data_IF_728039551960
#
_entry.id   IF_728039551960
#
_cell.length_a   1.000
_cell.length_b   1.000
_cell.length_c   1.000
_cell.angle_alpha   90.00
_cell.angle_beta   90.00
_cell.angle_gamma   90.00
#
_symmetry.space_group_name_H-M   'P 1'
#
loop_
_entity.id
_entity.type
_entity.pdbx_description
1 polymer ?
#
# COMPACT_ATOMS: atom_id res chain seq x y z
N UNK A 1 -29.84 12.64 -3.37
CA UNK A 1 -29.33 13.73 -4.00
C UNK A 1 -28.49 13.97 -2.43
N UNK A 2 -27.61 13.92 -2.36
CA UNK A 2 -27.03 14.49 -1.00
C UNK A 2 -26.70 16.08 -0.38
N UNK A 3 -27.54 16.63 0.76
CA UNK A 3 -26.84 17.63 0.90
C UNK A 3 -25.63 18.59 0.55
N UNK A 4 -26.02 20.21 0.41
CA UNK A 4 -24.24 21.03 0.64
C UNK A 4 -23.76 20.46 2.01
N UNK A 5 -24.72 20.02 3.29
CA UNK A 5 -23.70 20.02 4.58
C UNK A 5 -23.57 18.72 4.42
N UNK A 6 -23.88 17.44 4.23
CA UNK A 6 -23.45 16.21 4.36
C UNK A 6 -22.43 16.05 2.99
N UNK A 7 -21.94 16.66 2.09
CA UNK A 7 -20.81 17.04 1.39
C UNK A 7 -19.80 17.35 2.21
N UNK A 8 -20.26 18.35 3.08
CA UNK A 8 -18.80 19.30 4.14
C UNK A 8 -18.60 18.44 4.88
N UNK A 9 -19.31 17.87 5.46
CA UNK A 9 -18.83 16.50 6.48
C UNK A 9 -18.00 15.52 6.42
N UNK A 10 -18.34 15.12 5.28
CA UNK A 10 -17.36 13.93 4.28
C UNK A 10 -16.28 14.50 3.93
N UNK A 11 -15.94 15.87 3.63
CA UNK A 11 -14.63 16.22 3.05
C UNK A 11 -13.88 16.47 4.57
N UNK A 12 -14.43 16.79 5.60
CA UNK A 12 -14.47 17.36 6.81
C UNK A 12 -13.49 15.93 7.33
N UNK A 13 -14.28 14.62 7.17
CA UNK A 13 -14.00 13.98 7.84
C UNK A 13 -12.88 13.10 7.25
N UNK A 14 -12.95 12.75 5.50
CA UNK A 14 -11.84 12.61 4.81
C UNK A 14 -10.50 13.16 4.98
N UNK A 15 -10.47 14.39 5.28
CA UNK A 15 -9.40 15.11 6.10
C UNK A 15 -8.58 14.74 7.50
N UNK A 16 -9.72 14.59 7.95
CA UNK A 16 -8.70 14.22 9.30
C UNK A 16 -8.20 12.80 9.09
N UNK A 17 -9.47 11.51 8.66
CA UNK A 17 -9.33 10.11 8.64
C UNK A 17 -8.15 9.66 7.93
N UNK A 18 -7.70 10.58 6.81
CA UNK A 18 -6.55 9.90 5.94
C UNK A 18 -5.41 10.13 6.07
N UNK A 19 -4.50 11.44 7.03
CA UNK A 19 -3.83 10.93 7.61
C UNK A 19 -3.34 9.66 8.41
N UNK A 20 -4.40 9.23 9.47
CA UNK A 20 -4.74 8.15 10.58
C UNK A 20 -4.49 6.76 9.11
N UNK A 21 -5.51 6.47 7.95
CA UNK A 21 -5.16 5.45 7.13
C UNK A 21 -4.21 5.47 6.44
N UNK A 22 -3.42 6.48 6.31
CA UNK A 22 -2.13 6.67 5.47
C UNK A 22 -1.13 5.66 6.62
N UNK A 23 -0.90 6.21 7.96
CA UNK A 23 -0.26 5.17 9.05
C UNK A 23 -0.47 4.05 9.09
N UNK A 24 -1.63 3.56 8.94
CA UNK A 24 -1.74 2.27 9.36
C UNK A 24 -2.21 0.78 8.02
N UNK A 25 -3.28 1.83 7.21
CA UNK A 25 -4.31 0.87 6.54
C UNK A 25 -3.61 0.70 4.94
N UNK A 26 -2.50 1.86 4.84
CA UNK A 26 -2.02 2.37 3.55
C UNK A 26 -1.51 0.91 2.90
N UNK A 27 -0.85 0.04 3.71
CA UNK A 27 -0.32 -0.58 3.48
C UNK A 27 0.04 -2.17 4.75
N UNK A 28 0.29 -3.03 4.71
CA UNK A 28 0.45 -4.29 6.40
C UNK A 28 2.04 -4.15 6.16
N UNK A 29 2.73 -3.22 7.09
CA UNK A 29 3.56 -2.31 7.73
C UNK A 29 4.57 -3.74 8.32
N UNK A 30 3.90 -4.48 9.09
CA UNK A 30 4.59 -5.82 9.68
C UNK A 30 5.16 -7.28 8.90
N UNK A 31 4.15 -7.45 7.56
CA UNK A 31 4.95 -7.85 6.22
C UNK A 31 5.98 -7.63 5.43
N UNK A 32 6.45 -6.41 5.52
CA UNK A 32 7.73 -6.11 4.73
C UNK A 32 8.72 -6.21 5.61
N UNK A 33 8.48 -6.04 6.94
CA UNK A 33 10.06 -6.65 7.78
C UNK A 33 10.43 -7.43 7.87
N UNK A 34 9.52 -9.24 7.86
CA UNK A 34 10.18 -10.29 7.62
C UNK A 34 10.05 -10.89 6.24
N UNK A 35 9.31 -10.21 4.98
CA UNK A 35 9.01 -10.90 3.70
C UNK A 35 10.60 -11.39 2.66
N UNK A 36 11.73 -10.67 2.84
CA UNK A 36 12.70 -11.23 2.46
C UNK A 36 13.45 -12.20 3.49
N UNK A 37 13.39 -12.53 4.82
CA UNK A 37 13.95 -13.42 5.72
C UNK A 37 12.96 -14.76 5.19
N UNK A 38 11.33 -14.00 5.04
CA UNK A 38 10.20 -15.30 5.12
C UNK A 38 10.74 -16.25 3.83
N UNK A 39 11.03 -15.29 2.84
CA UNK A 39 11.43 -16.12 1.52
C UNK A 39 12.47 -16.42 1.62
N UNK A 40 13.51 -16.39 1.65
CA UNK A 40 14.98 -16.92 2.15
C UNK A 40 15.25 -18.25 2.91
N UNK A 41 15.03 -17.86 3.98
CA UNK A 41 14.99 -18.56 5.04
C UNK A 41 14.12 -20.01 5.01
N UNK A 42 12.22 -19.78 4.75
CA UNK A 42 10.93 -20.60 5.57
C UNK A 42 10.82 -20.82 3.80
N UNK A 43 11.29 -20.30 2.67
CA UNK A 43 10.90 -20.73 1.75
C UNK A 43 12.06 -21.39 0.81
N UNK A 44 12.90 -21.25 1.16
CA UNK A 44 14.35 -21.71 0.60
C UNK A 44 14.49 -20.59 -0.99
N UNK A 45 13.87 -19.86 -1.26
CA UNK A 45 14.41 -19.20 -2.23
C UNK A 45 15.67 -18.23 -2.70
N UNK A 46 16.56 -17.76 -3.27
CA UNK A 46 18.06 -17.37 -3.45
C UNK A 46 17.27 -15.93 -3.32
N UNK A 47 18.47 -15.24 -2.93
CA UNK A 47 17.95 -14.05 -2.67
C UNK A 47 18.33 -12.89 -3.94
N UNK A 48 19.28 -13.84 -4.91
CA UNK A 48 18.75 -13.46 -6.19
C UNK A 48 17.78 -12.97 -6.58
N UNK A 49 16.87 -13.91 -6.83
CA UNK A 49 15.27 -14.45 -7.22
C UNK A 49 14.27 -13.60 -6.09
N UNK A 50 14.65 -13.21 -5.06
CA UNK A 50 13.83 -12.33 -4.42
C UNK A 50 13.85 -10.91 -5.06
N UNK A 51 15.39 -10.55 -4.94
CA UNK A 51 15.24 -9.24 -5.38
C UNK A 51 15.41 -9.17 -7.00
N UNK A 52 15.21 -10.24 -7.76
CA UNK A 52 14.63 -10.37 -9.19
C UNK A 52 13.05 -9.81 -9.31
N UNK A 53 12.34 -10.78 -9.07
CA UNK A 53 10.69 -10.55 -8.95
C UNK A 53 11.02 -9.77 -7.93
N UNK A 54 11.72 -8.35 -7.34
CA UNK A 54 10.78 -7.08 -6.62
C UNK A 54 11.52 -5.99 -7.40
N UNK A 55 12.51 -6.50 -8.62
CA UNK A 55 12.88 -5.64 -9.96
C UNK A 55 11.68 -5.34 -10.97
N UNK A 56 11.28 -6.71 -11.09
CA UNK A 56 10.29 -7.27 -12.22
C UNK A 56 8.83 -6.08 -11.17
N UNK A 57 8.38 -6.17 -10.59
CA UNK A 57 7.39 -5.71 -9.58
C UNK A 57 7.46 -3.86 -9.97
N UNK A 58 8.82 -3.36 -9.81
CA UNK A 58 8.85 -1.92 -10.21
C UNK A 58 8.47 -1.55 -11.39
N UNK A 59 8.81 -2.65 -12.67
CA UNK A 59 8.34 -2.42 -13.92
C UNK A 59 7.13 -2.68 -13.89
N UNK A 60 6.34 -3.96 -13.33
CA UNK A 60 4.87 -3.91 -13.43
C UNK A 60 3.94 -2.51 -13.10
N UNK A 61 5.15 -2.02 -11.82
CA UNK A 61 4.21 -0.60 -11.47
C UNK A 61 4.29 0.44 -12.49
N UNK A 62 5.22 0.53 -13.14
CA UNK A 62 5.17 1.35 -14.44
C UNK A 62 4.43 1.28 -15.45
N UNK A 63 4.29 0.03 -15.50
CA UNK A 63 3.61 -0.62 -16.40
C UNK A 63 1.72 -0.28 -16.26
N UNK A 64 1.63 -0.68 -15.15
CA UNK A 64 -0.04 -0.22 -14.54
C UNK A 64 -0.50 0.64 -14.13
N UNK A 65 0.46 2.03 -14.55
CA UNK A 65 0.24 3.57 -13.84
C UNK A 65 -1.34 4.04 -15.34
N UNK A 66 -1.30 3.54 -16.13
CA UNK A 66 -1.98 3.52 -17.55
C UNK A 66 -3.23 3.20 -17.24
N UNK A 67 -3.42 1.57 -17.39
CA UNK A 67 -4.23 0.70 -16.69
C UNK A 67 -4.55 1.28 -15.61
N UNK A 68 -4.51 1.48 -14.51
CA UNK A 68 -4.87 1.95 -13.32
C UNK A 68 -5.60 3.17 -13.41
N UNK A 69 -5.37 4.06 -14.00
CA UNK A 69 -5.76 5.39 -14.21
C UNK A 69 -7.15 5.17 -14.65
N UNK A 70 -7.27 4.48 -16.13
CA UNK A 70 -8.55 3.79 -16.44
C UNK A 70 -9.08 3.43 -15.97
N UNK A 71 -9.10 2.12 -14.94
CA UNK A 71 -9.56 1.32 -14.02
C UNK A 71 -10.26 2.41 -13.16
N UNK A 72 -9.39 3.47 -12.35
CA UNK A 72 -9.58 4.40 -11.94
C UNK A 72 -10.83 5.45 -11.89
N UNK A 73 -11.14 5.92 -13.33
CA UNK A 73 -12.12 6.93 -13.91
C UNK A 73 -13.10 5.87 -14.27
N UNK A 74 -12.72 4.59 -14.25
CA UNK A 74 -14.27 4.13 -14.62
C UNK A 74 -15.11 3.64 -13.62
N UNK A 75 -14.74 2.86 -12.82
CA UNK A 75 -15.06 2.56 -11.30
C UNK A 75 -15.32 3.40 -10.57
N UNK A 76 -14.59 4.59 -10.50
CA UNK A 76 -14.46 5.46 -9.60
C UNK A 76 -13.73 5.14 -8.54
N UNK A 77 -13.24 6.51 -8.07
CA UNK A 77 -12.22 6.50 -7.03
C UNK A 77 -12.05 5.65 -5.64
N UNK A 78 -13.28 5.56 -4.94
CA UNK A 78 -13.86 4.77 -3.99
C UNK A 78 -13.48 3.16 -3.95
N UNK A 79 -14.07 2.50 -5.05
CA UNK A 79 -14.11 1.58 -5.16
C UNK A 79 -12.65 0.61 -6.22
N UNK A 80 -11.85 2.19 -6.58
CA UNK A 80 -10.51 1.48 -7.23
C UNK A 80 -9.42 1.04 -5.81
N UNK A 81 -9.43 2.00 -4.46
CA UNK A 81 -9.28 1.81 -3.35
C UNK A 81 -9.67 0.21 -2.57
N UNK A 82 -10.94 0.01 -3.02
CA UNK A 82 -11.60 -1.12 -2.36
C UNK A 82 -10.90 -2.11 -3.06
N UNK A 83 -10.86 -2.04 -4.12
CA UNK A 83 -10.42 -2.98 -5.32
C UNK A 83 -9.07 -2.89 -4.54
N UNK A 84 -8.27 -2.81 -4.95
CA UNK A 84 -6.35 -2.36 -4.23
C UNK A 84 -6.38 -2.94 -3.18
N UNK A 85 -7.47 -3.03 -2.17
CA UNK A 85 -6.87 -3.51 -0.93
C UNK A 85 -7.37 -4.87 -1.21
N UNK A 86 -8.72 -5.41 -1.92
CA UNK A 86 -9.11 -6.35 -1.97
C UNK A 86 -7.63 -7.46 -2.66
N UNK A 87 -7.02 -6.79 -3.77
CA UNK A 87 -6.02 -7.44 -4.44
C UNK A 87 -4.46 -7.72 -3.93
N UNK A 88 -4.86 -6.76 -2.79
CA UNK A 88 -3.49 -6.63 -1.80
C UNK A 88 -3.61 -7.87 -0.68
N UNK A 89 -4.90 -7.87 -0.31
CA UNK A 89 -4.96 -9.51 0.31
C UNK A 89 -4.67 -10.48 -0.45
N UNK A 90 -5.34 -10.15 -1.69
CA UNK A 90 -4.79 -11.91 -2.36
C UNK A 90 -3.05 -11.91 -2.54
N UNK A 91 -2.95 -10.93 -3.26
CA UNK A 91 -1.49 -10.82 -2.99
C UNK A 91 -0.37 -11.64 -1.95
N UNK A 92 -0.94 -11.35 -0.30
CA UNK A 92 -0.66 -11.53 0.69
C UNK A 92 -0.77 -13.49 0.76
N UNK A 93 -1.89 -13.58 0.80
CA UNK A 93 -2.68 -14.88 0.51
C UNK A 93 -1.05 -15.84 -0.58
N UNK A 94 -1.06 -15.36 -1.79
CA UNK A 94 -0.28 -15.92 -2.53
C UNK A 94 1.04 -15.67 -2.25
N UNK A 95 1.87 -14.75 -1.86
CA UNK A 95 2.99 -14.64 -0.92
C UNK A 95 2.90 -15.67 -0.36
N UNK A 96 2.03 -16.13 0.55
CA UNK A 96 2.33 -17.65 1.20
C UNK A 96 2.30 -18.95 0.82
N UNK A 97 1.58 -18.40 -0.06
CA UNK A 97 2.09 -19.68 -0.76
C UNK A 97 2.92 -20.32 -1.54
N UNK A 98 3.69 -19.35 -1.71
CA UNK A 98 5.13 -19.01 -3.07
C UNK A 98 5.42 -20.35 -2.81
N UNK A 99 6.51 -20.97 -3.92
CA UNK A 99 6.72 -22.06 -3.56
C UNK A 99 8.08 -22.06 -4.77
N UNK A 100 7.95 -21.02 -5.99
CA UNK A 100 8.77 -20.67 -6.31
C UNK A 100 8.89 -19.12 -7.16
N UNK A 101 10.10 -19.18 -7.61
CA UNK A 101 10.48 -17.53 -8.40
C UNK A 101 9.70 -17.26 -9.36
N UNK A 102 8.37 -18.15 -9.87
CA UNK A 102 7.20 -17.80 -10.84
C UNK A 102 5.83 -17.23 -10.40
N UNK A 103 5.78 -18.13 -8.87
CA UNK A 103 4.46 -18.10 -8.35
C UNK A 103 4.83 -16.67 -7.39
N UNK A 104 6.17 -16.31 -7.00
CA UNK A 104 6.66 -14.99 -6.33
C UNK A 104 6.22 -13.83 -7.58
N UNK A 105 7.00 -13.80 -8.60
CA UNK A 105 6.52 -13.04 -9.41
C UNK A 105 4.77 -12.94 -10.18
N UNK A 106 4.25 -13.49 -9.68
CA UNK A 106 2.62 -13.70 -10.16
C UNK A 106 2.27 -12.96 -8.93
N UNK A 107 2.69 -13.11 -7.49
CA UNK A 107 2.16 -12.84 -6.16
C UNK A 107 2.72 -11.19 -6.55
N UNK A 108 4.15 -10.57 -7.27
CA UNK A 108 4.43 -9.70 -6.95
C UNK A 108 3.70 -8.60 -8.37
N UNK A 109 2.93 -8.97 -9.19
CA UNK A 109 2.39 -8.53 -10.57
C UNK A 109 1.16 -8.30 -10.00
N UNK A 110 0.65 -8.94 -9.18
CA UNK A 110 -0.74 -8.42 -8.51
C UNK A 110 -0.76 -7.51 -7.48
N UNK A 111 0.10 -7.82 -6.76
CA UNK A 111 0.60 -6.82 -5.55
C UNK A 111 1.20 -4.97 -6.28
N UNK A 112 1.63 -4.86 -7.06
CA UNK A 112 2.07 -4.01 -8.36
C UNK A 112 0.74 -3.34 -8.94
N UNK A 113 -0.04 -4.32 -9.33
CA UNK A 113 -1.62 -3.42 -10.24
C UNK A 113 -2.70 -2.75 -8.72
N UNK A 114 -2.30 -3.46 -7.53
CA UNK A 114 -2.65 -2.85 -6.49
C UNK A 114 -2.36 -1.71 -5.63
N UNK A 115 -1.36 -1.70 -5.80
CA UNK A 115 -0.63 -0.39 -5.90
C UNK A 115 -1.26 0.84 -6.18
N UNK A 116 -0.52 0.29 -7.83
CA UNK A 116 -0.82 1.69 -9.02
C UNK A 116 -2.28 2.09 -8.71
N UNK A 117 -3.52 1.23 -8.38
CA UNK A 117 -4.81 1.56 -8.01
C UNK A 117 -4.91 2.29 -7.17
N UNK A 118 -4.15 2.25 -5.56
CA UNK A 118 -4.36 3.00 -4.63
C UNK A 118 -3.29 3.97 -4.38
N UNK A 119 -2.25 4.23 -5.18
CA UNK A 119 -1.87 5.42 -5.75
C UNK A 119 -2.12 6.69 -6.31
N UNK A 120 -3.11 6.13 -7.55
CA UNK A 120 -3.84 7.09 -8.07
C UNK A 120 -5.44 7.58 -7.80
N UNK A 121 -6.27 6.51 -6.83
CA UNK A 121 -7.05 6.65 -6.10
C UNK A 121 -7.35 7.73 -5.02
N UNK A 122 -6.09 7.54 -3.73
CA UNK A 122 -6.24 7.78 -2.78
C UNK A 122 -5.65 9.16 -2.78
N UNK A 123 -4.92 9.64 -3.15
CA UNK A 123 -4.59 11.18 -3.21
C UNK A 123 -5.94 12.25 -4.21
N UNK A 124 -6.08 11.14 -5.20
CA UNK A 124 -7.09 12.36 -5.52
C UNK A 124 -8.46 12.45 -5.32
N UNK A 125 -8.90 11.10 -3.72
CA UNK A 125 -9.91 11.13 -3.00
C UNK A 125 -9.83 12.56 -2.18
N UNK A 126 -8.40 12.68 -1.45
CA UNK A 126 -7.80 13.39 -0.77
C UNK A 126 -8.29 14.90 -1.55
N UNK A 127 -7.63 15.19 -2.68
CA UNK A 127 -7.30 16.27 -3.59
C UNK A 127 -8.85 17.07 -3.77
N UNK A 128 -9.74 16.25 -4.19
CA UNK A 128 -11.18 16.51 -3.75
C UNK A 128 -11.87 16.41 -2.90
N UNK A 129 -11.84 16.34 -1.35
CA UNK A 129 -11.63 16.87 -0.07
C UNK A 129 -11.11 17.85 0.14
N UNK A 130 -10.76 18.77 -0.12
CA UNK A 130 -9.78 19.65 0.40
C UNK A 130 -11.00 20.87 -0.50
N UNK A 131 -11.36 21.76 0.05
CA UNK A 131 -12.04 23.18 -0.53
C UNK A 131 -10.86 23.78 -1.89
N UNK A 132 -11.50 24.31 -2.69
CA UNK A 132 -10.70 25.02 -3.89
C UNK A 132 -10.60 26.25 -3.04
N UNK A 133 -9.00 26.56 -2.36
CA UNK A 133 -8.68 28.01 -1.60
C UNK A 133 -7.33 28.14 -2.32
N UNK A 134 -6.47 29.46 -2.14
CA UNK A 134 -5.30 30.09 -2.57
C UNK A 134 -3.91 28.89 -2.09
N UNK A 135 -4.00 28.23 -0.57
CA UNK A 135 -3.68 27.06 0.36
C UNK A 135 -4.20 26.05 0.26
N UNK A 136 -5.12 25.60 -0.64
CA UNK A 136 -4.98 24.18 -0.96
C UNK A 136 -3.75 23.24 -1.54
N UNK A 137 -2.90 23.70 -1.92
CA UNK A 137 -1.44 22.63 -2.03
C UNK A 137 -0.71 22.49 -0.81
N UNK A 138 -0.68 23.26 -0.08
CA UNK A 138 -0.06 23.41 1.40
C UNK A 138 -0.78 22.50 2.32
N UNK A 139 -2.25 22.80 1.96
CA UNK A 139 -3.33 21.66 3.26
C UNK A 139 -2.71 20.08 3.01
N UNK A 140 -2.97 19.86 0.99
CA UNK A 140 -2.66 18.69 0.67
C UNK A 140 -1.26 18.04 0.98
N UNK A 141 -0.13 18.77 1.23
CA UNK A 141 0.98 18.89 1.72
C UNK A 141 1.34 18.30 2.84
N UNK A 142 0.68 18.98 4.13
CA UNK A 142 0.82 18.94 5.08
C UNK A 142 -0.34 17.52 5.86
N UNK A 143 -1.28 17.26 5.22
CA UNK A 143 -2.10 16.20 5.26
C UNK A 143 -1.40 14.86 4.97
N UNK A 144 -0.69 14.95 3.76
CA UNK A 144 0.13 14.09 3.15
C UNK A 144 1.41 13.94 4.27
N UNK A 145 2.55 14.91 4.69
CA UNK A 145 3.14 14.99 5.14
C UNK A 145 2.78 14.35 6.60
N UNK A 146 1.91 14.26 6.90
CA UNK A 146 1.75 13.58 8.53
C UNK A 146 1.22 12.06 8.46
N UNK A 147 0.47 12.08 7.39
CA UNK A 147 0.08 10.17 7.06
C UNK A 147 1.68 9.87 7.05
N UNK A 148 2.54 10.16 5.72
CA UNK A 148 3.79 9.53 5.57
C UNK A 148 4.37 9.75 6.74
N UNK A 149 4.89 10.97 7.42
CA UNK A 149 5.47 10.91 8.84
C UNK A 149 5.55 9.44 9.50
N UNK A 150 3.83 9.40 9.90
CA UNK A 150 3.27 8.12 10.71
C UNK A 150 3.92 7.12 10.27
N UNK A 151 3.78 6.75 8.97
CA UNK A 151 3.84 5.67 8.23
C UNK A 151 5.19 4.58 8.44
N UNK A 152 6.33 6.03 7.96
CA UNK A 152 7.94 5.94 8.06
C UNK A 152 8.18 5.52 10.01
N UNK A 153 7.68 6.48 10.76
CA UNK A 153 7.65 5.69 12.01
C UNK A 153 7.22 4.56 12.23
N UNK A 154 6.16 4.09 12.03
CA UNK A 154 5.72 3.10 12.52
C UNK A 154 5.86 1.89 11.33
N UNK A 155 6.33 1.99 10.42
CA UNK A 155 7.51 1.49 9.64
C UNK A 155 8.85 0.80 10.31
N UNK A 156 9.71 2.02 10.70
CA UNK A 156 10.92 1.71 11.21
C UNK A 156 10.42 0.75 13.07
N UNK A 157 9.73 1.12 13.75
CA UNK A 157 9.38 0.44 14.73
C UNK A 157 9.16 -1.19 14.64
N UNK A 158 8.13 -1.37 13.46
CA UNK A 158 7.62 -2.95 12.97
C UNK A 158 8.86 -3.38 12.53
N UNK A 159 9.52 -2.70 11.86
CA UNK A 159 11.08 -3.29 11.31
C UNK A 159 11.95 -4.03 12.60
N UNK A 160 12.10 -3.35 13.82
CA UNK A 160 12.96 -3.69 14.87
C UNK A 160 12.12 -4.69 15.62
N UNK A 161 11.06 -4.16 15.55
CA UNK A 161 10.22 -5.57 16.44
C UNK A 161 10.02 -6.97 15.47
N UNK A 162 9.92 -6.96 14.18
CA UNK A 162 10.05 -7.96 13.71
C UNK A 162 11.00 -8.74 13.60
N UNK A 163 12.16 -8.12 13.52
CA UNK A 163 13.69 -8.32 13.48
C UNK A 163 13.94 -9.56 14.85
N UNK A 164 13.65 -8.69 16.09
CA UNK A 164 13.60 -9.02 17.29
C UNK A 164 12.55 -10.25 17.59
N UNK A 165 11.41 -10.38 17.21
CA UNK A 165 10.42 -11.61 16.63
C UNK A 165 10.89 -12.62 16.29
N UNK A 166 11.81 -12.33 14.93
CA UNK A 166 11.99 -13.90 13.98
C UNK A 166 13.26 -14.52 14.99
N UNK A 167 14.23 -13.36 15.46
CA UNK A 167 15.75 -14.10 15.96
C UNK A 167 15.32 -15.23 16.93
N UNK A 168 14.08 -14.57 17.73
CA UNK A 168 13.71 -15.53 19.12
C UNK A 168 12.65 -17.16 18.65
N UNK A 169 12.34 -16.49 17.36
CA UNK A 169 11.48 -17.75 16.69
C UNK A 169 13.24 -18.97 16.26
N UNK A 170 14.27 -18.24 15.96
CA UNK A 170 14.85 -19.08 15.31
C UNK A 170 15.65 -19.88 16.24
N UNK A 171 15.46 -18.53 17.60
CA UNK A 171 15.96 -19.39 19.15
C UNK A 171 15.52 -20.73 19.46
N UNK A 172 14.25 -20.89 19.29
CA UNK A 172 13.58 -21.84 19.56
C UNK A 172 13.29 -22.85 19.02
N UNK A 173 13.24 -23.20 17.97
CA UNK A 173 13.64 -24.30 16.80
C UNK A 173 14.80 -24.62 16.78
#
# INVERSE_FOLDING_TARGET
METKEEIQKMRKTNMKIFPIYKKIGWDYLFYYTIDFLFLTQVKNLSSADVVLASSIKALFGIFFQIPANIIVEFIGRKNSVILGNILNCLYIVMFMMTGNIYDLILAKFISSLAFSLKDIAEPSILNSSIPPSKYKSDILAKINAKGSSGYYILGALSKIIGAILFELTTLIT
#
